data_IF_827343997854
#
_entry.id   IF_827343997854
#
_cell.length_a   1.000
_cell.length_b   1.000
_cell.length_c   1.000
_cell.angle_alpha   90.00
_cell.angle_beta   90.00
_cell.angle_gamma   90.00
#
_symmetry.space_group_name_H-M   'P 1'
#
loop_
_entity.id
_entity.type
_entity.pdbx_description
1 polymer ?
#
# COMPACT_ATOMS: atom_id res chain seq x y z
N UNK A 1 -16.12 5.88 6.59
CA UNK A 1 -15.22 5.12 5.99
C UNK A 1 -15.52 4.77 4.57
N UNK A 2 -14.90 4.95 3.45
CA UNK A 2 -15.06 3.93 2.33
C UNK A 2 -14.69 2.59 2.02
N UNK A 3 -14.80 1.55 2.01
CA UNK A 3 -14.33 0.01 1.74
C UNK A 3 -12.91 -0.04 1.01
N UNK A 4 -12.23 -0.72 2.21
CA UNK A 4 -10.96 -1.44 2.04
C UNK A 4 -10.99 -2.01 0.83
N UNK A 5 -12.02 -2.71 -0.17
CA UNK A 5 -11.84 -3.31 -0.91
C UNK A 5 -12.05 -2.81 -2.40
N UNK A 6 -12.68 -1.72 -2.16
CA UNK A 6 -12.81 -0.81 -3.01
C UNK A 6 -11.29 -0.24 -3.76
N UNK A 7 -10.65 0.32 -2.95
CA UNK A 7 -9.00 0.70 -2.48
C UNK A 7 -7.96 -0.16 -3.31
N UNK A 8 -8.35 -1.05 -2.68
CA UNK A 8 -7.37 -2.19 -3.76
C UNK A 8 -7.10 -2.25 -5.30
N UNK A 9 -8.95 -2.23 -5.94
CA UNK A 9 -9.21 -2.18 -7.28
C UNK A 9 -9.14 -1.49 -8.28
N UNK A 10 -8.65 0.26 -7.42
CA UNK A 10 -8.40 0.94 -8.49
C UNK A 10 -6.88 1.05 -9.06
N UNK A 11 -6.56 0.47 -9.64
CA UNK A 11 -5.70 0.73 -10.49
C UNK A 11 -6.10 1.16 -11.56
N UNK A 12 -4.80 2.86 -11.88
CA UNK A 12 -4.53 3.85 -12.60
C UNK A 12 -5.25 3.76 -14.03
N UNK A 13 -6.26 4.02 -14.05
CA UNK A 13 -6.81 4.70 -15.72
C UNK A 13 -6.34 6.00 -15.89
N UNK A 14 -5.04 5.34 -16.68
CA UNK A 14 -3.71 6.72 -17.19
C UNK A 14 -5.18 7.47 -18.57
N UNK A 15 -5.49 8.52 -18.33
CA UNK A 15 -5.37 8.78 -19.65
C UNK A 15 -4.81 9.12 -20.72
N UNK A 16 -4.89 8.37 -21.95
CA UNK A 16 -4.56 8.70 -23.18
C UNK A 16 -4.07 10.23 -23.45
N UNK A 17 -3.09 10.45 -24.25
CA UNK A 17 -2.06 11.62 -24.63
C UNK A 17 -2.21 12.22 -25.87
N UNK A 18 -3.12 12.67 -26.09
CA UNK A 18 -3.67 13.27 -27.80
C UNK A 18 -2.81 14.64 -27.52
N UNK A 19 -1.53 14.89 -28.43
CA UNK A 19 -1.16 15.57 -29.01
C UNK A 19 -1.42 16.56 -30.21
N UNK A 20 -0.54 17.92 -30.14
CA UNK A 20 -0.56 19.05 -29.45
C UNK A 20 -1.05 20.32 -30.86
N UNK A 21 -1.53 21.48 -30.48
CA UNK A 21 -1.63 22.85 -31.22
C UNK A 21 -0.55 23.90 -30.51
N UNK A 22 0.10 24.31 -31.30
CA UNK A 22 1.51 25.26 -31.16
C UNK A 22 1.13 26.48 -31.20
N UNK A 23 1.73 27.22 -29.99
CA UNK A 23 2.67 28.72 -30.50
C UNK A 23 4.00 28.79 -30.00
N UNK A 24 4.80 29.51 -30.41
CA UNK A 24 6.01 30.16 -30.13
C UNK A 24 5.96 31.59 -28.99
N UNK A 25 6.93 31.81 -28.42
CA UNK A 25 8.08 32.32 -28.29
C UNK A 25 8.64 32.61 -26.82
N UNK A 26 10.60 32.10 -26.92
CA UNK A 26 11.53 32.65 -26.81
C UNK A 26 12.50 31.67 -25.71
N UNK A 27 13.73 32.02 -25.68
CA UNK A 27 14.94 31.53 -25.26
C UNK A 27 16.08 32.74 -24.99
N UNK A 28 16.81 32.85 -23.92
CA UNK A 28 18.04 32.08 -23.91
C UNK A 28 19.24 31.71 -22.98
N UNK A 29 19.25 30.38 -23.53
CA UNK A 29 21.23 30.45 -22.96
C UNK A 29 21.24 29.62 -21.49
N UNK A 30 21.72 28.19 -21.64
CA UNK A 30 23.30 27.71 -21.16
C UNK A 30 23.21 27.07 -19.82
N UNK A 31 23.17 25.91 -19.57
CA UNK A 31 23.66 24.84 -18.83
C UNK A 31 24.04 23.55 -19.43
N UNK A 32 25.07 22.88 -19.22
CA UNK A 32 25.19 21.76 -20.30
C UNK A 32 24.76 20.69 -19.49
N UNK A 33 24.16 19.70 -19.29
CA UNK A 33 23.55 18.35 -18.66
C UNK A 33 23.37 17.46 -19.79
N UNK A 34 23.87 16.48 -19.76
CA UNK A 34 24.21 15.25 -20.68
C UNK A 34 22.69 14.70 -20.60
N UNK A 35 22.19 14.47 -22.08
CA UNK A 35 21.04 14.19 -21.84
C UNK A 35 20.83 12.66 -22.52
N UNK A 36 20.57 11.86 -21.49
CA UNK A 36 20.78 10.30 -21.59
C UNK A 36 19.58 10.41 -23.00
N UNK A 37 19.56 10.00 -24.17
CA UNK A 37 18.35 9.82 -24.99
C UNK A 37 18.31 8.27 -25.21
N UNK A 38 17.06 7.08 -25.14
CA UNK A 38 16.95 6.14 -25.33
C UNK A 38 16.18 6.07 -26.58
N UNK A 39 17.41 6.23 -27.53
CA UNK A 39 16.39 5.88 -29.08
C UNK A 39 16.54 4.54 -29.68
N UNK A 40 15.74 3.96 -29.26
CA UNK A 40 15.42 2.42 -30.36
C UNK A 40 15.21 2.31 -31.63
N UNK A 41 16.59 2.22 -32.19
CA UNK A 41 16.30 1.90 -33.42
C UNK A 41 15.34 1.18 -34.50
N UNK A 42 14.73 2.15 -35.90
CA UNK A 42 13.91 1.16 -36.27
C UNK A 42 14.69 -0.47 -37.25
N UNK A 43 13.94 -1.19 -36.93
CA UNK A 43 14.43 -2.04 -37.98
C UNK A 43 13.56 -3.63 -37.51
N UNK A 44 12.95 -4.27 -38.09
CA UNK A 44 13.21 -6.06 -37.84
C UNK A 44 11.55 -5.85 -37.43
N UNK A 45 9.86 -6.66 -38.40
CA UNK A 45 8.98 -6.97 -37.66
C UNK A 45 8.80 -8.59 -37.11
N UNK A 46 8.50 -8.32 -36.43
CA UNK A 46 7.94 -10.22 -35.94
C UNK A 46 8.55 -10.35 -35.04
N UNK A 47 7.99 -10.10 -33.46
CA UNK A 47 8.67 -11.00 -32.76
C UNK A 47 7.59 -10.74 -31.48
N UNK A 48 6.64 -11.27 -31.05
CA UNK A 48 5.74 -10.81 -29.79
C UNK A 48 6.05 -10.80 -28.55
N UNK A 49 6.49 -9.64 -28.43
CA UNK A 49 7.24 -8.56 -26.97
C UNK A 49 5.63 -8.46 -26.35
N UNK A 50 4.86 -9.72 -25.41
CA UNK A 50 4.13 -9.53 -24.25
C UNK A 50 4.43 -8.61 -23.33
N UNK A 51 4.35 -7.34 -23.48
CA UNK A 51 4.40 -6.05 -21.98
C UNK A 51 4.18 -6.86 -20.77
N UNK A 52 4.87 -6.30 -19.92
CA UNK A 52 4.66 -7.00 -18.83
C UNK A 52 3.13 -6.27 -17.95
N UNK A 53 2.80 -5.70 -18.65
CA UNK A 53 1.09 -5.07 -18.13
C UNK A 53 -0.17 -6.01 -19.07
N UNK A 54 0.11 -6.51 -19.72
CA UNK A 54 -1.14 -7.31 -20.73
C UNK A 54 -1.22 -8.56 -20.15
N UNK A 55 -0.06 -8.88 -19.31
CA UNK A 55 -0.74 -10.33 -18.65
C UNK A 55 -1.22 -10.47 -17.35
N UNK A 56 -1.47 -8.69 -17.15
CA UNK A 56 -3.20 -9.09 -16.13
C UNK A 56 -4.42 -9.02 -16.88
N UNK A 57 -4.61 -8.99 -18.10
CA UNK A 57 -5.92 -8.80 -18.94
C UNK A 57 -5.88 -9.74 -20.04
N UNK A 58 -4.83 -10.70 -19.94
CA UNK A 58 -5.00 -12.02 -21.25
C UNK A 58 -5.91 -12.96 -21.09
N UNK A 59 -6.91 -13.30 -19.65
CA UNK A 59 -7.18 -14.51 -19.00
C UNK A 59 -8.90 -14.33 -19.32
N UNK A 60 -9.27 -13.40 -19.43
CA UNK A 60 -10.77 -12.93 -19.19
C UNK A 60 -11.56 -13.72 -20.82
N UNK A 61 -11.37 -13.98 -21.68
CA UNK A 61 -11.96 -13.43 -22.75
C UNK A 61 -11.71 -15.11 -23.54
N UNK A 62 -12.43 -16.56 -23.23
CA UNK A 62 -12.35 -17.76 -24.21
C UNK A 62 -13.45 -18.07 -23.58
N UNK A 63 -14.27 -18.38 -24.61
CA UNK A 63 -15.29 -19.21 -24.51
C UNK A 63 -17.05 -18.70 -24.95
N UNK A 64 -17.22 -17.87 -26.03
CA UNK A 64 -18.11 -18.16 -26.81
C UNK A 64 -19.27 -19.60 -27.16
N UNK A 65 -20.13 -19.65 -27.23
CA UNK A 65 -21.35 -20.46 -27.83
C UNK A 65 -21.15 -21.79 -27.78
N UNK A 66 -21.60 -22.33 -27.38
CA UNK A 66 -21.83 -23.77 -27.57
C UNK A 66 -23.52 -23.63 -26.63
N UNK A 67 -24.77 -24.75 -27.62
CA UNK A 67 -25.98 -24.75 -26.92
C UNK A 67 -26.19 -25.95 -25.99
N UNK A 68 -27.21 -25.92 -24.95
CA UNK A 68 -28.24 -27.11 -24.75
C UNK A 68 -27.73 -28.05 -23.77
N UNK A 69 -28.30 -28.82 -22.90
CA UNK A 69 -28.36 -29.88 -22.14
C UNK A 69 -27.22 -29.42 -21.29
N UNK A 70 -27.99 -30.43 -19.77
CA UNK A 70 -27.37 -30.32 -18.51
C UNK A 70 -26.54 -31.27 -18.21
N UNK A 71 -25.21 -31.21 -17.68
CA UNK A 71 -24.61 -32.05 -16.70
C UNK A 71 -24.25 -31.28 -15.44
N UNK A 72 -24.35 -32.22 -14.44
CA UNK A 72 -24.13 -31.50 -12.88
C UNK A 72 -22.69 -31.53 -12.89
N UNK A 73 -21.84 -30.78 -13.79
CA UNK A 73 -20.38 -30.95 -12.99
C UNK A 73 -20.14 -30.06 -11.99
N UNK A 74 -19.49 -30.60 -10.84
CA UNK A 74 -19.47 -30.17 -9.55
C UNK A 74 -18.13 -29.05 -9.85
N UNK A 75 -18.49 -27.77 -10.35
CA UNK A 75 -17.22 -27.10 -10.49
C UNK A 75 -16.17 -27.39 -9.44
N UNK A 76 -14.87 -27.19 -9.61
CA UNK A 76 -13.85 -27.19 -8.72
C UNK A 76 -13.94 -25.81 -7.70
N UNK A 77 -14.74 -25.80 -6.74
CA UNK A 77 -14.38 -23.89 -6.32
C UNK A 77 -12.86 -23.26 -6.77
N UNK A 78 -13.10 -22.26 -7.84
CA UNK A 78 -11.93 -21.48 -8.09
C UNK A 78 -12.03 -20.95 -7.00
N UNK A 79 -10.14 -21.15 -6.07
CA UNK A 79 -9.86 -20.79 -5.12
C UNK A 79 -9.56 -18.88 -5.77
N UNK A 80 -10.59 -18.22 -5.75
CA UNK A 80 -10.86 -17.16 -5.28
C UNK A 80 -9.92 -16.40 -4.31
N UNK A 81 -8.28 -15.79 -4.22
CA UNK A 81 -8.46 -15.29 -3.18
C UNK A 81 -9.28 -14.07 -2.67
N UNK A 82 -10.58 -14.15 -1.74
CA UNK A 82 -11.28 -13.07 -1.43
C UNK A 82 -10.50 -12.61 -0.82
N UNK A 83 -11.35 -10.70 -1.08
CA UNK A 83 -10.25 -10.10 -0.63
C UNK A 83 -10.49 -9.78 0.94
N UNK A 84 -10.04 -9.30 1.92
CA UNK A 84 -9.87 -9.21 2.96
C UNK A 84 -11.57 -8.34 3.18
N UNK A 85 -12.40 -8.80 3.96
CA UNK A 85 -13.10 -7.93 4.03
C UNK A 85 -13.72 -6.88 4.64
N UNK A 86 -14.23 -5.96 4.19
CA UNK A 86 -14.35 -4.58 5.44
C UNK A 86 -14.94 -5.15 6.60
N UNK A 87 -14.30 -4.37 7.72
CA UNK A 87 -15.31 -4.76 8.92
C UNK A 87 -16.57 -4.25 8.96
N UNK A 88 -17.26 -4.52 9.41
CA UNK A 88 -18.50 -3.71 10.25
C UNK A 88 -18.29 -2.78 11.28
N UNK A 89 -18.26 -1.64 11.19
CA UNK A 89 -17.89 -0.80 11.83
C UNK A 89 -18.92 -0.65 12.97
N UNK A 90 -20.04 -1.61 13.26
CA UNK A 90 -20.79 -1.46 14.51
C UNK A 90 -19.88 -2.60 15.62
N UNK A 91 -19.49 -3.66 14.69
CA UNK A 91 -18.87 -4.19 15.17
C UNK A 91 -17.41 -3.91 16.13
N UNK A 92 -17.25 -2.93 16.52
CA UNK A 92 -15.74 -2.45 17.13
C UNK A 92 -15.83 -2.80 18.24
N UNK A 93 -14.89 -3.52 19.11
CA UNK A 93 -14.52 -4.00 20.64
C UNK A 93 -13.74 -3.25 21.22
N UNK A 94 -13.22 -3.50 22.23
CA UNK A 94 -12.17 -2.98 23.12
C UNK A 94 -10.95 -3.42 22.31
N UNK A 95 -9.78 -2.74 22.19
CA UNK A 95 -8.32 -3.30 21.50
C UNK A 95 -7.51 -4.26 22.70
N UNK A 96 -7.10 -5.54 22.44
CA UNK A 96 -6.43 -6.25 23.10
C UNK A 96 -5.24 -6.61 22.86
N UNK A 97 -4.52 -6.30 21.61
CA UNK A 97 -3.12 -6.36 21.30
C UNK A 97 -2.06 -4.78 21.50
N UNK A 98 -2.57 -4.16 22.36
CA UNK A 98 -2.24 -3.02 23.59
C UNK A 98 -1.22 -3.15 24.20
N UNK A 99 -0.31 -2.93 24.69
CA UNK A 99 0.70 -2.90 25.57
C UNK A 99 0.56 -2.42 26.89
N UNK A 100 0.31 -2.91 28.07
CA UNK A 100 0.32 -3.41 29.55
C UNK A 100 0.15 -1.30 29.77
N UNK A 101 1.34 -0.81 29.49
CA UNK A 101 1.18 0.89 29.41
C UNK A 101 0.43 1.63 28.50
N UNK A 102 -0.18 0.86 28.02
CA UNK A 102 -1.32 1.89 27.22
C UNK A 102 -2.44 2.55 27.31
N UNK A 103 -2.80 3.66 28.07
CA UNK A 103 -4.00 4.08 28.64
C UNK A 103 -4.52 4.71 27.38
N UNK A 104 -5.48 3.56 26.97
CA UNK A 104 -6.50 4.12 26.13
C UNK A 104 -7.78 2.99 26.51
N UNK A 105 -8.70 3.72 26.65
CA UNK A 105 -9.97 2.98 27.06
C UNK A 105 -10.86 2.31 26.02
N UNK A 106 -10.75 3.27 24.84
CA UNK A 106 -11.16 2.33 23.41
C UNK A 106 -10.70 2.88 22.28
N UNK A 107 -11.04 2.38 21.01
CA UNK A 107 -10.35 3.36 19.91
C UNK A 107 -11.66 3.00 18.76
N UNK A 108 -12.74 2.97 18.85
CA UNK A 108 -13.61 2.92 18.42
C UNK A 108 -14.23 4.20 17.59
N UNK A 109 -14.67 4.59 16.50
CA UNK A 109 -14.93 5.96 16.28
C UNK A 109 -15.97 6.55 16.73
N UNK A 110 -16.03 7.59 17.17
CA UNK A 110 -17.31 8.15 17.84
C UNK A 110 -18.43 7.57 16.71
N UNK A 111 -19.80 7.57 18.07
CA UNK A 111 -20.86 6.96 16.81
C UNK A 111 -21.49 7.29 16.02
N UNK A 112 -21.95 7.14 15.12
CA UNK A 112 -22.56 7.82 13.83
C UNK A 112 -23.61 7.19 13.22
N UNK A 113 -24.56 8.12 12.77
CA UNK A 113 -26.02 7.88 12.36
C UNK A 113 -25.76 7.40 10.54
N UNK A 114 -24.70 8.13 9.68
CA UNK A 114 -24.29 7.69 8.64
C UNK A 114 -23.65 6.57 7.73
N UNK A 115 -24.41 6.25 6.60
CA UNK A 115 -24.35 4.65 6.79
C UNK A 115 -22.96 4.92 5.44
N UNK A 116 -22.23 4.00 5.28
CA UNK A 116 -20.91 4.21 4.42
C UNK A 116 -21.23 4.52 3.11
N UNK A 117 -20.17 5.03 2.54
CA UNK A 117 -20.47 5.13 0.91
C UNK A 117 -19.25 4.74 0.35
N UNK A 118 -19.82 4.60 -0.75
CA UNK A 118 -18.47 4.25 -1.98
C UNK A 118 -17.52 5.53 -2.03
N UNK A 119 -16.01 5.25 -2.60
CA UNK A 119 -15.41 6.01 -2.83
C UNK A 119 -15.71 6.57 -4.04
N UNK A 120 -15.79 7.99 -4.11
CA UNK A 120 -15.33 8.75 -5.05
C UNK A 120 -14.06 9.82 -5.19
N UNK A 121 -13.73 9.62 -6.29
CA UNK A 121 -12.67 10.92 -6.35
C UNK A 121 -13.00 11.99 -6.25
N UNK A 122 -12.35 13.06 -5.80
CA UNK A 122 -12.58 14.75 -5.75
C UNK A 122 -12.79 14.93 -6.77
N UNK A 123 -14.55 15.93 -7.37
CA UNK A 123 -14.97 16.25 -8.60
C UNK A 123 -14.08 17.48 -8.94
N UNK A 124 -13.16 17.66 -8.14
CA UNK A 124 -12.03 18.89 -8.69
C UNK A 124 -10.93 18.23 -8.94
N UNK A 125 -11.10 17.21 -8.64
CA UNK A 125 -9.61 16.28 -8.89
C UNK A 125 -9.18 16.51 -10.39
N UNK A 126 -9.31 16.77 -11.72
CA UNK A 126 -8.66 17.37 -12.51
C UNK A 126 -8.29 18.66 -12.89
N UNK A 127 -8.55 19.58 -12.04
CA UNK A 127 -8.75 20.73 -11.97
C UNK A 127 -8.06 21.28 -10.75
N UNK A 128 -7.95 20.01 -9.69
CA UNK A 128 -7.11 21.13 -8.77
C UNK A 128 -5.41 21.47 -8.81
N UNK A 129 -4.92 22.33 -8.29
CA UNK A 129 -3.41 21.84 -8.33
C UNK A 129 -3.07 20.63 -7.60
N UNK A 130 -1.60 19.76 -7.98
CA UNK A 130 -1.66 18.44 -7.27
C UNK A 130 -0.93 18.85 -6.11
N UNK A 131 -1.59 18.38 -4.50
CA UNK A 131 -0.49 18.86 -3.64
C UNK A 131 0.38 18.24 -3.36
N UNK A 132 1.69 18.71 -3.60
CA UNK A 132 3.21 18.13 -3.23
C UNK A 132 3.43 18.25 -1.82
N UNK A 133 3.34 17.15 -1.25
CA UNK A 133 3.91 17.12 0.49
C UNK A 133 5.82 17.59 0.28
N UNK A 134 5.85 18.57 1.38
CA UNK A 134 7.34 19.20 1.17
C UNK A 134 7.95 17.73 1.98
N UNK A 135 9.58 18.31 1.91
CA UNK A 135 10.33 17.15 2.65
C UNK A 135 10.13 18.10 4.29
N UNK A 136 10.54 17.80 5.43
CA UNK A 136 9.77 18.32 6.62
C UNK A 136 10.98 19.05 7.44
N UNK A 137 12.07 18.32 7.03
CA UNK A 137 13.27 19.32 7.53
C UNK A 137 13.45 20.32 6.47
N UNK A 138 13.51 20.81 5.53
CA UNK A 138 13.44 21.87 4.49
C UNK A 138 12.09 22.48 4.14
N UNK A 139 11.18 22.29 5.51
CA UNK A 139 9.89 23.41 5.46
C UNK A 139 10.42 24.80 5.77
N UNK A 140 9.67 26.09 5.09
CA UNK A 140 9.92 27.21 5.35
C UNK A 140 8.88 27.69 6.90
N UNK A 141 8.77 28.62 6.95
CA UNK A 141 8.32 29.19 8.78
C UNK A 141 6.75 29.25 8.10
N UNK A 142 6.39 29.68 7.20
CA UNK A 142 4.97 30.17 6.68
C UNK A 142 4.48 28.64 6.66
N UNK A 143 4.95 27.62 6.07
CA UNK A 143 4.64 26.24 5.75
C UNK A 143 4.38 25.77 6.96
N UNK A 144 4.95 25.80 8.24
CA UNK A 144 5.62 25.12 10.06
C UNK A 144 4.34 26.01 10.19
N UNK A 145 4.05 27.29 10.06
CA UNK A 145 2.72 27.84 10.77
C UNK A 145 1.68 27.73 10.15
N UNK A 146 1.75 27.19 8.65
CA UNK A 146 0.30 26.67 8.28
C UNK A 146 -0.11 25.42 9.03
N UNK A 147 0.65 24.59 9.21
CA UNK A 147 1.06 22.95 9.94
C UNK A 147 0.64 23.18 11.46
N UNK A 148 1.20 24.40 12.07
CA UNK A 148 0.74 24.28 13.27
C UNK A 148 -0.67 24.57 13.40
N UNK A 149 -1.35 25.94 12.64
CA UNK A 149 -2.58 26.00 12.76
C UNK A 149 -3.72 25.09 12.10
N UNK A 150 -2.97 23.88 11.71
CA UNK A 150 -4.16 23.19 11.12
C UNK A 150 -4.14 21.95 11.90
N UNK A 151 -3.54 21.61 12.92
CA UNK A 151 -3.29 20.43 13.58
C UNK A 151 -3.79 21.35 15.21
N UNK A 152 -3.27 22.40 15.45
CA UNK A 152 -4.31 23.11 16.40
C UNK A 152 -5.79 23.07 16.18
N UNK A 153 -6.47 23.47 14.90
CA UNK A 153 -7.43 22.88 14.45
C UNK A 153 -8.23 22.16 15.38
N UNK A 154 -7.40 21.15 14.72
CA UNK A 154 -7.85 19.42 15.12
C UNK A 154 -7.55 18.70 16.39
N UNK A 155 -6.87 19.79 17.11
CA UNK A 155 -6.95 19.36 18.54
C UNK A 155 -7.83 20.08 19.23
N UNK A 156 -8.53 20.95 19.05
CA UNK A 156 -9.73 22.08 19.18
C UNK A 156 -10.79 21.45 18.86
N UNK A 157 -11.36 20.69 18.43
CA UNK A 157 -12.49 19.73 17.82
C UNK A 157 -12.96 19.17 19.21
N UNK A 158 -14.36 18.81 19.62
CA UNK A 158 -14.62 17.93 20.21
C UNK A 158 -14.13 16.28 20.01
N UNK A 159 -13.87 15.83 21.40
CA UNK A 159 -13.70 14.31 21.13
C UNK A 159 -14.84 13.40 20.46
N UNK A 160 -15.96 14.14 20.48
CA UNK A 160 -17.11 12.76 19.22
C UNK A 160 -16.80 13.50 18.31
N UNK A 161 -16.28 14.64 17.60
CA UNK A 161 -16.05 14.43 16.07
C UNK A 161 -15.40 13.56 15.52
N UNK A 162 -15.58 13.22 14.41
CA UNK A 162 -14.81 11.66 13.90
C UNK A 162 -13.40 12.59 13.49
N UNK A 163 -12.93 13.95 12.63
CA UNK A 163 -12.03 14.73 12.51
C UNK A 163 -11.27 15.11 13.85
N UNK A 164 -11.36 15.22 15.12
CA UNK A 164 -10.39 15.32 15.73
C UNK A 164 -9.38 14.16 16.44
N UNK A 165 -8.43 15.18 16.86
CA UNK A 165 -7.03 14.61 16.85
C UNK A 165 -6.75 13.31 17.68
N UNK A 166 -7.52 13.11 18.83
CA UNK A 166 -8.18 11.76 19.26
C UNK A 166 -9.00 10.99 18.54
N UNK A 167 -10.26 11.05 17.15
CA UNK A 167 -10.73 10.23 16.59
C UNK A 167 -9.42 10.26 15.49
N UNK A 168 -8.76 10.69 15.08
CA UNK A 168 -7.96 10.40 13.57
C UNK A 168 -6.84 9.71 14.36
N UNK A 169 -6.22 9.70 15.87
CA UNK A 169 -4.98 8.26 16.41
C UNK A 169 -5.78 7.15 16.49
N UNK A 170 -7.44 7.02 17.46
CA UNK A 170 -8.57 6.02 16.99
C UNK A 170 -8.21 4.86 16.07
N UNK A 171 -8.30 6.01 14.49
CA UNK A 171 -8.03 4.75 13.36
C UNK A 171 -6.98 4.18 13.59
N UNK A 172 -5.59 4.38 13.39
CA UNK A 172 -4.40 3.48 13.72
C UNK A 172 -5.12 2.60 14.68
N UNK A 173 -5.10 2.67 16.10
CA UNK A 173 -5.34 1.57 16.99
C UNK A 173 -6.60 0.49 16.49
N UNK A 174 -7.70 1.02 16.08
CA UNK A 174 -8.98 0.50 15.87
C UNK A 174 -8.48 -0.88 14.57
N UNK A 175 -7.89 -0.44 13.69
CA UNK A 175 -7.16 -1.21 12.53
C UNK A 175 -6.30 -2.29 12.65
N UNK A 176 -5.29 -1.78 13.92
CA UNK A 176 -3.77 -2.60 14.10
C UNK A 176 -3.94 -3.39 15.58
N UNK A 177 -4.30 -2.88 16.29
CA UNK A 177 -4.67 -3.45 17.83
C UNK A 177 -6.16 -4.51 18.43
N UNK A 178 -6.77 -4.66 17.29
CA UNK A 178 -7.36 -6.28 17.38
C UNK A 178 -9.54 -5.31 17.37
N UNK A 179 -9.56 -3.85 17.57
CA UNK A 179 -10.92 -3.45 17.67
C UNK A 179 -11.71 -3.96 16.54
N UNK A 180 -11.41 -5.02 15.32
CA UNK A 180 -12.48 -4.96 14.34
C UNK A 180 -12.13 -6.94 13.83
N UNK A 181 -13.40 -7.56 13.89
CA UNK A 181 -13.34 -8.52 12.56
C UNK A 181 -13.19 -8.57 11.69
N UNK A 182 -12.84 -8.91 10.22
CA UNK A 182 -13.20 -8.99 9.06
C UNK A 182 -14.78 -9.30 9.21
N UNK A 183 -15.62 -9.07 8.68
CA UNK A 183 -17.18 -9.16 7.98
C UNK A 183 -16.93 -10.91 7.45
N UNK A 184 -18.08 -11.78 7.78
CA UNK A 184 -18.24 -13.16 7.59
C UNK A 184 -17.29 -14.36 8.58
N UNK A 185 -16.17 -13.23 9.38
CA UNK A 185 -15.14 -14.00 9.97
C UNK A 185 -15.06 -13.43 11.40
N UNK A 186 -15.98 -14.14 12.14
CA UNK A 186 -16.35 -13.30 13.87
C UNK A 186 -15.12 -14.04 14.50
N UNK A 187 -14.49 -13.08 15.33
CA UNK A 187 -13.28 -13.88 16.39
C UNK A 187 -11.97 -13.95 16.00
N UNK A 188 -11.91 -13.30 14.32
CA UNK A 188 -10.95 -13.06 13.76
C UNK A 188 -10.27 -11.56 13.77
N UNK A 189 -9.09 -11.41 14.25
CA UNK A 189 -8.89 -10.08 14.58
C UNK A 189 -8.52 -9.60 12.66
N UNK A 190 -8.92 -8.17 12.60
CA UNK A 190 -8.55 -7.56 11.19
C UNK A 190 -7.20 -6.99 11.60
N UNK A 191 -5.93 -7.48 10.85
CA UNK A 191 -4.37 -6.75 10.85
C UNK A 191 -4.04 -6.09 9.57
N UNK A 192 -4.23 -4.66 9.91
CA UNK A 192 -3.52 -4.29 8.58
C UNK A 192 -1.93 -4.15 8.38
N UNK A 193 -1.20 -4.65 9.36
CA UNK A 193 0.37 -4.80 10.01
C UNK A 193 0.66 -6.24 9.01
N UNK A 194 1.88 -6.09 8.85
CA UNK A 194 2.58 -7.69 8.54
C UNK A 194 2.00 -8.42 7.34
N UNK A 195 1.04 -7.67 6.74
CA UNK A 195 0.18 -8.42 5.53
C UNK A 195 0.82 -7.43 4.53
N UNK A 196 -0.28 -7.50 3.11
CA UNK A 196 0.13 -6.59 1.65
C UNK A 196 -1.01 -5.79 2.03
N UNK A 197 -1.88 -5.35 3.15
CA UNK A 197 -2.51 -4.63 3.42
C UNK A 197 -1.77 -2.84 3.79
N UNK A 198 -0.71 -3.05 4.34
CA UNK A 198 -0.18 -1.91 5.24
C UNK A 198 0.09 -0.77 4.66
N UNK A 199 0.32 -1.15 3.10
CA UNK A 199 0.89 0.30 1.98
C UNK A 199 -0.54 0.69 1.44
N UNK A 200 -1.97 -0.22 1.00
CA UNK A 200 -2.53 0.89 0.85
C UNK A 200 -3.48 1.30 2.10
N UNK A 201 -3.37 0.54 3.31
CA UNK A 201 -4.20 0.72 4.59
C UNK A 201 -3.77 2.48 4.42
N UNK A 202 -2.62 2.73 5.46
CA UNK A 202 -1.72 3.90 5.25
C UNK A 202 -1.75 4.91 4.11
N UNK A 203 -1.76 4.42 3.27
CA UNK A 203 -2.14 5.56 1.76
C UNK A 203 -3.19 5.80 2.33
N UNK A 204 -4.53 5.41 2.65
CA UNK A 204 -5.99 6.27 2.85
C UNK A 204 -5.97 6.57 3.70
N UNK A 205 -5.51 5.89 5.01
CA UNK A 205 -5.83 6.50 6.05
C UNK A 205 -4.77 8.43 5.78
N UNK A 206 -3.47 8.07 5.43
CA UNK A 206 -3.30 9.57 5.14
C UNK A 206 -3.62 10.59 4.19
N UNK A 207 -4.45 10.09 3.29
CA UNK A 207 -5.39 11.09 2.60
C UNK A 207 -6.92 11.54 2.85
N UNK A 208 -7.15 10.79 3.79
CA UNK A 208 -8.65 11.36 4.74
C UNK A 208 -7.86 12.77 5.42
N UNK A 209 -6.74 11.86 6.88
CA UNK A 209 -6.04 12.86 7.76
C UNK A 209 -5.48 14.19 6.54
N UNK A 210 -4.95 14.04 5.86
CA UNK A 210 -4.60 15.42 4.71
C UNK A 210 -5.60 16.31 4.38
N UNK A 211 -6.51 15.78 3.98
CA UNK A 211 -7.90 16.34 3.54
C UNK A 211 -8.69 16.59 4.69
N UNK A 212 -8.68 16.58 5.98
CA UNK A 212 -9.46 16.90 7.12
C UNK A 212 -8.72 17.78 7.56
N UNK A 213 -7.27 17.68 7.69
CA UNK A 213 -6.35 19.05 8.18
C UNK A 213 -6.67 20.19 7.01
N UNK A 214 -6.68 20.28 5.82
CA UNK A 214 -6.63 21.22 4.62
C UNK A 214 -8.36 21.97 5.12
N UNK A 215 -9.44 20.80 6.01
CA UNK A 215 -10.62 21.94 5.42
C UNK A 215 -10.90 22.56 6.74
N UNK A 216 -10.06 22.18 7.52
CA UNK A 216 -10.19 22.58 9.03
C UNK A 216 -9.37 24.21 9.07
N UNK A 217 -8.74 24.46 8.01
CA UNK A 217 -8.31 25.75 7.73
C UNK A 217 -8.14 26.37 6.68
N UNK A 218 -9.45 26.12 5.58
CA UNK A 218 -10.10 26.30 4.91
C UNK A 218 -8.96 26.37 3.41
N UNK A 219 -7.98 25.13 3.20
CA UNK A 219 -6.89 25.15 2.63
C UNK A 219 -7.38 23.86 1.70
N UNK A 220 -7.70 23.97 0.27
CA UNK A 220 -7.73 22.47 -0.14
C UNK A 220 -6.70 22.49 -0.95
N UNK A 221 -6.03 23.07 -1.16
CA UNK A 221 -4.30 22.63 -1.46
C UNK A 221 -3.55 22.25 -0.54
N UNK A 222 -4.02 22.03 0.84
CA UNK A 222 -2.90 21.50 2.41
C UNK A 222 -2.13 20.25 1.88
N UNK A 223 -1.05 19.97 1.87
CA UNK A 223 -0.49 18.93 1.59
C UNK A 223 0.35 18.71 3.24
N UNK A 224 0.48 17.43 3.93
CA UNK A 224 1.39 17.63 4.93
C UNK A 224 2.74 16.62 4.70
N UNK A 225 3.70 16.97 5.66
CA UNK A 225 5.03 16.94 5.25
C UNK A 225 5.23 15.57 5.05
N UNK A 226 6.67 15.17 4.97
CA UNK A 226 6.98 13.98 4.83
C UNK A 226 8.54 13.83 5.68
N UNK A 227 9.03 12.67 6.75
CA UNK A 227 10.32 13.42 7.11
C UNK A 227 11.05 12.08 6.04
N UNK A 228 11.65 13.33 5.55
CA UNK A 228 12.70 12.84 4.32
C UNK A 228 13.81 11.77 4.85
N UNK A 229 13.85 11.08 5.70
CA UNK A 229 14.93 10.23 6.83
C UNK A 229 16.12 9.31 5.48
N UNK A 230 15.71 9.52 4.13
CA UNK A 230 16.68 8.85 3.19
C UNK A 230 17.22 9.37 2.37
N UNK A 231 17.36 10.89 2.77
CA UNK A 231 18.13 11.84 2.48
C UNK A 231 19.18 12.37 3.94
N UNK A 232 20.53 12.89 3.67
CA UNK A 232 21.06 12.89 5.07
C UNK A 232 20.10 14.20 5.63
N UNK A 233 20.54 14.98 5.06
CA UNK A 233 19.48 16.56 5.93
C UNK A 233 18.42 16.30 6.70
N UNK A 234 17.58 15.31 5.63
CA UNK A 234 16.35 14.26 6.92
C UNK A 234 16.14 13.81 7.71
N UNK A 235 17.58 13.15 8.12
CA UNK A 235 18.14 11.63 9.02
C UNK A 235 17.88 12.66 10.44
N UNK A 236 17.91 13.72 10.76
CA UNK A 236 17.53 14.33 11.98
C UNK A 236 15.69 14.61 12.34
N UNK A 237 15.67 14.04 13.50
CA UNK A 237 13.98 14.63 13.46
C UNK A 237 13.63 16.21 13.21
N UNK A 238 13.03 16.74 12.45
CA UNK A 238 12.58 18.45 11.61
C UNK A 238 12.11 18.93 13.03
N UNK A 239 13.29 19.81 13.20
CA UNK A 239 13.34 21.09 14.37
C UNK A 239 11.32 21.36 14.13
N UNK A 240 10.47 21.28 13.48
CA UNK A 240 9.12 21.78 13.72
C UNK A 240 8.31 20.97 15.05
N UNK A 241 9.25 19.92 15.48
CA UNK A 241 8.70 18.65 16.16
C UNK A 241 9.36 18.99 17.31
N UNK A 242 9.91 19.87 17.72
CA UNK A 242 11.03 19.65 18.82
C UNK A 242 10.33 20.96 19.63
N UNK A 243 9.84 21.95 19.25
CA UNK A 243 9.49 22.87 19.81
C UNK A 243 8.33 23.18 20.84
N UNK A 244 8.33 22.79 22.11
CA UNK A 244 7.63 22.55 23.16
C UNK A 244 6.61 23.20 23.14
N UNK A 245 6.17 24.57 22.72
CA UNK A 245 5.06 25.14 22.50
C UNK A 245 4.42 25.11 20.89
N UNK A 246 4.88 24.20 20.46
CA UNK A 246 4.41 23.87 19.01
C UNK A 246 3.04 22.64 19.67
N UNK A 247 1.86 22.95 18.58
CA UNK A 247 1.03 22.01 18.30
C UNK A 247 1.73 20.78 17.55
N UNK A 248 2.67 20.36 17.19
CA UNK A 248 3.68 19.61 16.81
C UNK A 248 3.94 18.75 17.85
N UNK A 249 5.01 19.16 19.01
CA UNK A 249 4.72 18.37 19.78
C UNK A 249 4.53 17.33 20.93
N UNK A 250 5.00 16.46 20.69
CA UNK A 250 4.69 15.53 21.92
C UNK A 250 5.31 15.05 23.17
N UNK A 251 5.88 15.02 24.34
CA UNK A 251 6.70 14.74 25.27
C UNK A 251 6.91 13.11 25.39
N UNK A 252 5.88 12.39 25.49
CA UNK A 252 6.09 11.25 24.88
C UNK A 252 7.29 10.47 23.95
N UNK A 253 8.00 11.54 23.45
CA UNK A 253 9.16 10.84 22.35
C UNK A 253 10.53 10.62 23.23
N UNK A 254 11.46 9.27 22.82
CA UNK A 254 13.02 9.24 23.76
C UNK A 254 13.28 10.40 23.35
N UNK A 255 13.70 11.23 24.95
CA UNK A 255 14.31 12.08 25.12
C UNK A 255 15.61 12.40 24.65
N UNK A 256 16.83 11.15 24.38
CA UNK A 256 17.96 10.63 23.79
C UNK A 256 17.94 10.66 21.86
N UNK A 257 16.71 10.91 21.94
CA UNK A 257 16.67 10.90 20.18
C UNK A 257 16.09 11.99 19.58
N UNK A 258 16.00 13.07 20.11
CA UNK A 258 15.56 14.54 19.93
C UNK A 258 16.91 14.86 19.33
N UNK A 259 16.92 15.87 18.14
CA UNK A 259 18.33 16.67 18.00
C UNK A 259 19.37 17.05 18.35
N UNK A 260 20.86 16.85 18.83
CA UNK A 260 21.31 16.44 16.92
C UNK A 260 21.43 14.83 16.91
N UNK A 261 20.43 14.20 17.63
CA UNK A 261 20.83 12.80 17.06
C UNK A 261 20.25 12.39 15.88
N UNK A 262 20.89 11.63 15.02
CA UNK A 262 20.27 10.83 13.39
C UNK A 262 19.68 9.85 13.64
N UNK A 263 18.23 9.38 13.44
CA UNK A 263 17.55 8.46 12.86
C UNK A 263 18.49 7.28 12.68
N UNK A 264 18.50 5.97 13.61
CA UNK A 264 18.73 4.60 13.24
C UNK A 264 17.43 3.80 12.33
N UNK A 265 18.09 3.52 11.12
CA UNK A 265 17.06 3.23 10.47
C UNK A 265 16.84 1.56 10.65
N UNK A 266 17.79 0.74 11.22
CA UNK A 266 18.27 -0.40 11.90
C UNK A 266 18.01 -0.86 13.16
N UNK A 267 17.51 0.13 14.24
CA UNK A 267 17.42 -0.25 15.47
C UNK A 267 16.64 -0.91 16.54
N UNK A 268 17.45 -1.34 17.13
CA UNK A 268 17.01 -2.69 17.96
C UNK A 268 17.16 -2.33 19.11
N UNK A 269 16.77 -1.19 19.94
CA UNK A 269 16.50 -0.79 21.24
C UNK A 269 17.74 -0.90 21.52
N UNK A 270 19.19 -0.97 20.95
CA UNK A 270 20.75 -0.53 20.92
C UNK A 270 21.08 0.89 20.45
N UNK A 271 22.01 1.07 21.40
CA UNK A 271 22.62 2.76 20.46
C UNK A 271 23.58 2.18 20.06
N UNK A 272 23.89 2.52 18.50
CA UNK A 272 25.06 1.92 17.84
C UNK A 272 26.34 2.77 18.00
N UNK A 273 27.49 2.60 18.07
CA UNK A 273 28.76 2.89 18.36
C UNK A 273 29.24 3.99 17.38
N UNK A 274 28.40 4.60 16.25
CA UNK A 274 28.86 5.00 15.01
C UNK A 274 29.03 6.62 15.24
N UNK A 275 29.91 6.99 14.22
CA UNK A 275 30.09 8.33 14.28
C UNK A 275 28.57 8.97 13.16
N UNK A 276 28.33 9.99 12.99
CA UNK A 276 26.97 10.61 12.50
C UNK A 276 27.86 10.01 10.93
N UNK A 277 28.84 10.38 10.07
CA UNK A 277 28.68 9.92 9.00
C UNK A 277 28.78 8.41 9.00
N UNK A 278 29.47 7.50 10.27
CA UNK A 278 28.85 6.01 9.80
C UNK A 278 27.12 5.74 10.06
N UNK A 279 26.51 6.39 10.54
CA UNK A 279 25.16 6.28 11.16
C UNK A 279 24.57 6.65 9.58
N UNK A 280 24.47 8.01 8.75
CA UNK A 280 24.44 8.00 7.84
C UNK A 280 24.79 7.12 6.29
N UNK A 281 25.52 6.69 6.14
CA UNK A 281 26.41 5.56 5.53
C UNK A 281 25.34 3.99 5.77
N UNK A 282 24.85 3.66 7.02
CA UNK A 282 24.34 2.91 7.43
C UNK A 282 22.84 3.08 7.05
N UNK A 283 22.23 4.37 7.25
CA UNK A 283 20.95 4.34 6.57
C UNK A 283 20.58 4.29 5.98
N UNK A 284 21.96 4.69 4.33
CA UNK A 284 21.00 5.14 3.21
C UNK A 284 21.95 3.48 2.57
N UNK A 285 22.25 2.71 3.16
CA UNK A 285 22.39 0.95 2.84
C UNK A 285 21.16 0.10 3.28
N UNK A 286 20.96 0.41 4.13
CA UNK A 286 19.29 0.00 4.82
C UNK A 286 18.14 0.27 3.98
N UNK A 287 17.73 1.37 3.54
CA UNK A 287 17.19 1.79 2.49
C UNK A 287 17.51 1.07 1.32
N UNK A 288 19.11 1.25 0.54
CA UNK A 288 18.63 0.38 -0.36
C UNK A 288 18.23 -1.21 0.13
N UNK A 289 18.79 -1.69 0.90
CA UNK A 289 18.37 -3.10 1.80
C UNK A 289 16.19 -2.85 1.01
N UNK A 290 15.74 -2.44 2.25
CA UNK A 290 14.38 -2.45 1.95
C UNK A 290 13.92 -1.88 1.03
N UNK A 291 13.90 -0.96 0.14
CA UNK A 291 13.04 -0.54 -1.13
C UNK A 291 13.73 -1.45 -2.53
N UNK A 292 15.21 -1.70 -2.61
CA UNK A 292 15.63 -2.40 -3.71
C UNK A 292 15.71 -4.05 -3.40
N UNK A 293 16.55 -4.40 -2.64
CA UNK A 293 16.70 -5.64 -2.48
C UNK A 293 15.85 -6.43 -2.30
N UNK A 294 14.96 -5.78 -0.77
CA UNK A 294 13.73 -6.79 -0.73
C UNK A 294 12.29 -6.66 -1.63
N UNK A 295 12.05 -5.65 -1.86
CA UNK A 295 10.99 -5.20 -3.03
C UNK A 295 11.50 -5.86 -3.91
N UNK A 296 12.56 -6.12 -4.83
CA UNK A 296 12.60 -7.30 -5.71
C UNK A 296 12.43 -8.92 -5.63
N UNK A 297 12.85 -8.86 -4.31
CA UNK A 297 12.88 -10.32 -4.07
C UNK A 297 10.65 -10.67 -3.66
N UNK A 298 10.43 -9.92 -3.12
CA UNK A 298 8.76 -9.65 -2.84
C UNK A 298 8.04 -9.76 -4.04
N UNK A 299 8.35 -9.13 -5.27
CA UNK A 299 8.21 -8.95 -6.40
C UNK A 299 8.35 -10.44 -7.00
N UNK A 300 9.28 -11.11 -6.99
CA UNK A 300 9.98 -12.20 -7.46
C UNK A 300 8.61 -13.30 -7.16
N UNK A 301 8.43 -13.48 -5.19
CA UNK A 301 7.48 -14.50 -4.27
C UNK A 301 6.17 -14.18 -5.15
N UNK A 302 5.98 -12.79 -5.29
CA UNK A 302 4.38 -12.55 -6.17
C UNK A 302 4.22 -12.92 -7.68
N UNK A 303 5.40 -13.47 -8.21
CA UNK A 303 4.94 -13.79 -9.75
C UNK A 303 5.57 -15.07 -9.38
N UNK A 304 6.21 -15.63 -9.02
CA UNK A 304 6.13 -17.50 -8.11
C UNK A 304 4.80 -18.00 -7.88
N UNK A 305 4.10 -17.72 -6.77
CA UNK A 305 2.91 -17.60 -6.32
C UNK A 305 1.53 -17.76 -7.57
N UNK A 306 1.88 -16.34 -8.64
CA UNK A 306 0.87 -16.72 -9.98
C UNK A 306 1.06 -17.92 -11.34
N UNK A 307 2.45 -18.11 -11.01
CA UNK A 307 3.17 -19.19 -11.76
C UNK A 307 2.99 -20.37 -11.08
N UNK A 308 2.65 -21.02 -10.10
CA UNK A 308 2.47 -21.89 -9.39
C UNK A 308 1.48 -22.45 -9.10
N UNK A 309 0.22 -22.39 -9.62
CA UNK A 309 -1.29 -22.21 -9.28
C UNK A 309 -1.21 -23.12 -10.71
N UNK A 310 -0.77 -22.54 -12.03
CA UNK A 310 -0.87 -23.13 -12.75
C UNK A 310 0.10 -24.22 -13.33
N UNK A 311 0.77 -24.41 -12.97
CA UNK A 311 2.32 -25.38 -12.71
C UNK A 311 2.59 -26.59 -12.44
N UNK A 312 1.51 -26.02 -10.89
CA UNK A 312 1.44 -27.29 -10.34
C UNK A 312 0.22 -28.35 -11.03
N UNK A 313 -0.47 -27.57 -10.78
CA UNK A 313 -1.83 -28.18 -11.88
C UNK A 313 -1.38 -29.04 -12.94
N UNK A 314 -0.58 -28.03 -13.61
CA UNK A 314 -0.46 -28.94 -14.76
C UNK A 314 0.54 -30.32 -14.70
N UNK A 315 1.62 -30.13 -13.98
CA UNK A 315 2.29 -31.07 -13.16
C UNK A 315 1.51 -32.54 -12.80
N UNK A 316 0.70 -32.31 -12.09
CA UNK A 316 -0.27 -33.01 -11.48
C UNK A 316 -1.58 -33.59 -12.74
N UNK A 317 -1.57 -32.75 -13.26
CA UNK A 317 -2.32 -33.87 -14.74
C UNK A 317 -1.32 -34.77 -15.03
N UNK A 318 0.24 -34.37 -15.35
CA UNK A 318 1.38 -35.06 -16.24
C UNK A 318 1.00 -36.31 -15.24
N UNK A 319 1.29 -36.53 -13.87
CA UNK A 319 1.34 -37.48 -12.75
C UNK A 319 -0.08 -38.18 -12.74
N UNK A 320 -0.85 -37.82 -13.29
CA UNK A 320 -2.28 -38.58 -13.32
C UNK A 320 -2.49 -39.25 -14.64
N UNK A 321 -1.86 -38.43 -15.97
CA UNK A 321 -1.70 -39.00 -16.94
C UNK A 321 -0.69 -40.43 -16.94
N UNK A 322 0.21 -39.76 -16.79
CA UNK A 322 1.41 -41.17 -16.53
C UNK A 322 1.16 -42.59 -15.79
N UNK A 323 0.29 -42.05 -14.26
CA UNK A 323 -0.08 -42.86 -13.73
C UNK A 323 -1.49 -43.78 -14.71
N UNK A 324 -2.48 -43.32 -15.14
CA UNK A 324 -3.59 -43.56 -16.00
C UNK A 324 -2.47 -44.77 -17.03
N UNK A 325 -1.39 -43.93 -17.92
CA UNK A 325 -0.83 -44.95 -19.04
C UNK A 325 -0.27 -46.50 -18.32
N UNK A 326 0.83 -46.22 -17.03
CA UNK A 326 1.30 -47.10 -16.40
C UNK A 326 -0.05 -48.53 -15.87
N UNK A 327 -1.26 -47.93 -15.43
CA UNK A 327 -2.33 -48.84 -15.03
C UNK A 327 -2.97 -49.53 -16.52
N UNK A 328 -3.16 -48.81 -17.61
CA UNK A 328 -3.63 -49.59 -18.64
C UNK A 328 -2.18 -50.13 -19.01
N UNK A 329 -0.85 -50.23 -19.19
CA UNK A 329 0.43 -51.16 -19.05
C UNK A 329 0.17 -51.94 -18.37
N UNK A 330 0.29 -52.37 -17.12
CA UNK A 330 0.29 -53.35 -16.05
C UNK A 330 -1.50 -54.04 -16.20
N UNK A 331 -2.64 -53.52 -16.60
CA UNK A 331 -3.87 -54.55 -16.73
C UNK A 331 -3.37 -54.96 -18.12
N UNK A 332 -3.06 -54.58 -19.06
CA UNK A 332 -2.50 -55.37 -20.41
C UNK A 332 -1.52 -56.71 -20.33
N UNK A 333 -0.52 -56.19 -19.69
CA UNK A 333 0.22 -57.06 -18.96
C UNK A 333 -0.69 -58.11 -18.32
N UNK A 334 -1.15 -57.94 -17.32
CA UNK A 334 -2.18 -58.96 -16.41
C UNK A 334 -2.51 -60.09 -17.38
N UNK A 335 -4.00 -59.25 -18.45
CA UNK A 335 -4.41 -60.00 -19.28
C UNK A 335 -3.71 -60.66 -20.25
N UNK A 336 -2.24 -60.78 -20.77
CA UNK A 336 -1.10 -61.90 -21.51
C UNK A 336 -0.88 -62.59 -20.73
N UNK A 337 -0.61 -62.34 -19.49
CA UNK A 337 -0.20 -63.13 -18.31
C UNK A 337 -1.71 -64.53 -18.25
N UNK A 338 -3.00 -63.91 -17.76
CA UNK A 338 -4.10 -65.39 -17.60
C UNK A 338 -4.76 -65.65 -18.93
N UNK A 339 -3.69 -65.85 -20.24
CA UNK A 339 -3.96 -66.11 -21.55
C UNK A 339 -2.85 -66.94 -22.00
N UNK A 340 -1.70 -66.97 -21.01
CA UNK A 340 -1.32 -67.78 -21.12
C UNK A 340 -0.56 -69.36 -19.92
N UNK A 341 -2.12 -69.28 -18.73
CA UNK A 341 -1.73 -70.42 -18.32
C UNK A 341 -2.84 -71.34 -18.13
#
# INVERSE_FOLDING_TARGET
MASLSQLITCSLSSPSPSSPGASFCLKPRRGAVGRVSCTSSPAEPDASRLDRRDVLLGLGAAGASATAAGILLSFPRRAGADPVATPDISSCGPPDQLPPSANVLTCCPPPSSASPVDFAPPADASSSPLRTRPAAHSAGADYVAKFNRAIAAMKALPADDPRSFAAQASVHCAYCDGSYSPDGFPGLDLQVHNSWLFMPFHRCYLYFFERILGSLIGDPTFAIPFWNWDAPDGMRMPAMYTDQSSPLFDPRRNGRHVPPKLIDLDYNGREPRFTDNQQVDHNLRVMYRQVYVCAMRASMQRVSTKLSGAYLTWLFQLKRRRRKENLKLMKNLLMIKTLRA
#
